data_IF_718114642084
#
_entry.id   IF_718114642084
#
_cell.length_a   1.000
_cell.length_b   1.000
_cell.length_c   1.000
_cell.angle_alpha   90.00
_cell.angle_beta   90.00
_cell.angle_gamma   90.00
#
_symmetry.space_group_name_H-M   'P 1'
#
loop_
_entity.id
_entity.type
_entity.pdbx_description
1 polymer ?
#
# COMPACT_ATOMS: atom_id res chain seq x y z
N UNK A 1 -5.04 3.34 -15.91
CA UNK A 1 -5.20 4.08 -15.60
C UNK A 1 -6.22 4.71 -15.00
N UNK A 2 -7.14 5.41 -13.62
CA UNK A 2 -7.86 5.81 -13.89
C UNK A 2 -8.02 7.43 -13.69
N UNK A 3 -8.85 8.06 -14.36
CA UNK A 3 -8.82 9.33 -13.83
C UNK A 3 -9.20 9.97 -12.57
N UNK A 4 -9.00 10.78 -12.40
CA UNK A 4 -8.94 11.51 -10.89
C UNK A 4 -9.43 13.40 -11.20
N UNK A 5 -9.47 14.16 -10.17
CA UNK A 5 -10.53 15.14 -10.19
C UNK A 5 -9.28 16.35 -10.63
N UNK A 6 -9.60 17.86 -11.06
CA UNK A 6 -8.30 18.30 -11.56
C UNK A 6 -7.64 17.76 -12.82
N UNK A 7 -7.75 16.91 -13.65
CA UNK A 7 -7.55 16.70 -15.30
C UNK A 7 -6.26 15.38 -14.54
N UNK A 8 -6.38 14.95 -13.46
CA UNK A 8 -5.07 14.24 -12.37
C UNK A 8 -5.40 12.86 -13.39
N UNK A 9 -4.74 11.89 -12.76
CA UNK A 9 -4.61 10.52 -13.59
C UNK A 9 -3.98 9.26 -11.86
N UNK A 10 -3.89 8.45 -11.75
CA UNK A 10 -3.58 7.42 -10.82
C UNK A 10 -3.22 6.23 -11.84
N UNK A 11 -2.18 5.78 -11.48
CA UNK A 11 -1.86 4.57 -12.76
C UNK A 11 -1.70 3.13 -11.22
N UNK A 12 -2.24 2.16 -12.16
CA UNK A 12 -2.24 0.68 -11.09
C UNK A 12 -1.82 0.10 -11.98
N UNK A 13 -1.20 -1.45 -10.75
CA UNK A 13 -0.74 -2.53 -11.79
C UNK A 13 -1.40 -3.59 -11.47
N UNK A 14 -1.47 -4.70 -12.51
CA UNK A 14 -2.07 -5.94 -12.17
C UNK A 14 -1.50 -6.59 -11.23
N UNK A 15 -1.74 -7.13 -9.86
CA UNK A 15 -1.36 -7.86 -9.00
C UNK A 15 -2.23 -9.23 -9.33
N UNK A 16 -1.39 -10.18 -9.95
CA UNK A 16 -1.66 -11.54 -10.00
C UNK A 16 -2.21 -12.45 -8.95
N UNK A 17 -2.93 -13.19 -8.49
CA UNK A 17 -2.46 -14.50 -7.61
C UNK A 17 -2.61 -15.80 -8.05
N UNK A 18 -2.25 -16.48 -9.73
CA UNK A 18 -2.25 -17.38 -9.92
C UNK A 18 -3.38 -18.55 -9.66
N UNK A 19 -4.37 -17.79 -9.32
CA UNK A 19 -5.89 -18.44 -9.14
C UNK A 19 -7.04 -18.05 -10.54
N UNK A 20 -7.76 -18.97 -10.19
CA UNK A 20 -8.82 -19.03 -11.33
C UNK A 20 -10.32 -18.95 -10.78
N UNK A 21 -10.37 -19.60 -9.76
CA UNK A 21 -12.03 -19.74 -9.47
C UNK A 21 -12.01 -18.28 -8.06
N UNK A 22 -13.44 -17.93 -8.31
CA UNK A 22 -13.94 -16.48 -7.79
C UNK A 22 -13.34 -16.54 -6.16
N UNK A 23 -13.55 -17.69 -5.47
CA UNK A 23 -12.93 -17.70 -4.04
C UNK A 23 -12.01 -18.36 -3.99
N UNK A 24 -11.04 -18.43 -5.14
CA UNK A 24 -9.67 -19.18 -4.74
C UNK A 24 -8.69 -18.24 -4.18
N UNK A 25 -7.88 -18.64 -3.17
CA UNK A 25 -7.00 -17.96 -2.54
C UNK A 25 -5.45 -18.16 -2.93
N UNK A 26 -4.28 -17.35 -2.90
CA UNK A 26 -3.34 -18.18 -2.90
C UNK A 26 -2.59 -17.42 -1.59
N UNK A 27 -2.48 -19.04 -0.93
CA UNK A 27 -1.54 -19.20 0.03
C UNK A 27 0.06 -18.89 0.18
N UNK A 28 0.14 -18.18 1.20
CA UNK A 28 1.37 -17.56 1.09
C UNK A 28 2.36 -17.48 2.34
N UNK A 29 2.97 -17.73 2.56
CA UNK A 29 4.04 -17.23 3.96
C UNK A 29 4.57 -15.88 3.97
N UNK A 30 3.84 -14.87 5.23
CA UNK A 30 4.17 -13.22 4.89
C UNK A 30 4.87 -13.01 6.54
N UNK A 31 5.61 -12.51 7.04
CA UNK A 31 6.55 -12.14 7.97
C UNK A 31 7.74 -12.81 7.79
N UNK A 32 8.89 -12.80 8.17
CA UNK A 32 9.95 -12.89 8.64
C UNK A 32 10.56 -13.74 9.89
N UNK A 33 11.86 -14.19 10.31
CA UNK A 33 12.80 -14.43 11.01
C UNK A 33 12.95 -13.27 11.37
N UNK A 34 12.53 -11.78 12.11
CA UNK A 34 12.99 -10.72 12.71
C UNK A 34 13.69 -11.15 14.08
N UNK A 35 14.74 -11.25 14.11
CA UNK A 35 15.49 -11.06 15.47
C UNK A 35 15.01 -9.41 16.13
N UNK A 36 14.08 -8.82 16.01
CA UNK A 36 13.59 -7.60 17.04
C UNK A 36 13.85 -8.20 18.27
N UNK A 37 14.29 -7.56 19.35
CA UNK A 37 14.86 -7.52 20.51
C UNK A 37 13.48 -6.86 21.02
N UNK A 38 12.58 -6.58 20.11
CA UNK A 38 11.21 -5.62 21.49
C UNK A 38 10.33 -7.04 21.25
N UNK A 39 10.63 -8.12 20.71
CA UNK A 39 10.03 -9.36 21.34
C UNK A 39 8.79 -9.11 20.58
N UNK A 40 8.43 -8.07 19.63
CA UNK A 40 7.08 -8.79 18.54
C UNK A 40 7.60 -8.88 17.37
N UNK A 41 8.58 -10.12 17.53
CA UNK A 41 8.68 -10.80 16.14
C UNK A 41 7.29 -10.92 15.35
N UNK A 42 7.44 -10.46 13.72
CA UNK A 42 6.35 -10.84 13.13
C UNK A 42 6.67 -12.45 12.58
N UNK A 43 6.69 -13.51 13.37
CA UNK A 43 6.68 -15.15 13.16
C UNK A 43 5.86 -14.67 11.41
N UNK A 44 7.07 -15.81 10.40
CA UNK A 44 6.15 -16.19 9.17
C UNK A 44 5.03 -17.17 9.68
N UNK A 45 3.84 -16.67 9.24
CA UNK A 45 2.72 -16.92 8.82
C UNK A 45 1.99 -17.20 7.81
N UNK A 46 1.18 -18.39 7.64
CA UNK A 46 0.23 -18.66 6.45
C UNK A 46 -0.69 -17.50 6.62
N UNK A 47 -0.78 -16.98 5.04
CA UNK A 47 -1.96 -15.62 4.10
C UNK A 47 -2.48 -16.32 3.24
N UNK A 48 -3.34 -15.60 2.92
CA UNK A 48 -4.26 -15.95 2.13
C UNK A 48 -4.85 -14.74 0.87
N UNK A 49 -4.08 -14.45 -0.05
CA UNK A 49 -4.34 -13.28 -1.18
C UNK A 49 -5.57 -13.85 -2.10
N UNK A 50 -6.29 -12.96 -1.76
CA UNK A 50 -7.70 -13.57 -3.46
C UNK A 50 -7.25 -12.34 -4.16
N UNK A 51 -7.94 -12.64 -6.01
CA UNK A 51 -7.81 -11.84 -6.48
C UNK A 51 -9.04 -11.61 -7.14
N UNK A 52 -9.81 -10.37 -6.80
CA UNK A 52 -10.82 -9.95 -7.10
C UNK A 52 -11.43 -10.13 -8.63
N UNK A 53 -10.84 -9.87 -9.31
CA UNK A 53 -11.07 -9.55 -10.73
C UNK A 53 -10.63 -11.03 -11.44
N UNK A 54 -11.32 -11.15 -12.85
CA UNK A 54 -10.73 -11.58 -13.69
C UNK A 54 -10.78 -11.69 -15.14
N UNK A 55 -9.39 -11.61 -15.61
CA UNK A 55 -9.47 -11.27 -16.94
C UNK A 55 -9.80 -11.78 -18.18
N UNK A 56 -9.57 -12.03 -19.30
CA UNK A 56 -9.98 -12.94 -20.38
C UNK A 56 -9.55 -14.33 -20.29
N UNK A 57 -8.60 -14.31 -20.08
CA UNK A 57 -8.19 -16.03 -19.25
C UNK A 57 -8.53 -16.11 -18.30
N UNK A 58 -9.59 -15.85 -17.27
CA UNK A 58 -10.11 -16.09 -16.07
C UNK A 58 -8.40 -15.99 -15.25
N UNK A 59 -7.91 -15.80 -15.25
CA UNK A 59 -6.62 -15.44 -14.31
C UNK A 59 -7.42 -14.16 -13.71
N UNK A 60 -7.08 -14.52 -12.44
CA UNK A 60 -7.44 -13.45 -10.92
C UNK A 60 -6.49 -12.51 -10.68
N UNK A 61 -6.72 -11.46 -10.42
CA UNK A 61 -5.82 -10.27 -9.97
C UNK A 61 -6.59 -9.25 -8.87
N UNK A 62 -5.91 -8.73 -8.42
CA UNK A 62 -6.45 -6.79 -7.84
C UNK A 62 -5.31 -5.70 -8.28
N UNK A 63 -5.97 -4.81 -8.45
CA UNK A 63 -5.11 -3.54 -8.79
C UNK A 63 -4.34 -3.11 -7.13
N UNK A 64 -3.43 -2.02 -7.51
CA UNK A 64 -2.38 -1.67 -6.53
C UNK A 64 -1.67 -0.55 -6.96
N UNK A 65 -2.14 0.88 -6.28
CA UNK A 65 -1.35 2.13 -6.85
C UNK A 65 -0.06 1.42 -7.23
N UNK A 66 0.65 2.32 -8.48
CA UNK A 66 1.63 2.05 -9.25
C UNK A 66 2.95 2.74 -8.00
N UNK A 67 2.82 3.97 -7.82
CA UNK A 67 3.09 4.78 -6.76
C UNK A 67 2.00 5.20 -5.29
N UNK A 68 2.99 5.91 -4.25
CA UNK A 68 2.30 6.32 -3.20
C UNK A 68 1.35 7.95 -3.75
N UNK A 69 0.49 7.78 -3.26
CA UNK A 69 -0.62 9.01 -3.69
C UNK A 69 0.13 10.52 -3.37
N UNK A 70 -0.11 11.00 -4.12
CA UNK A 70 1.15 12.82 -4.14
C UNK A 70 0.07 13.41 -3.46
N UNK A 71 0.89 14.64 -2.78
CA UNK A 71 0.28 15.60 -2.38
C UNK A 71 -0.79 16.34 -3.30
N UNK A 72 -0.59 16.52 -4.62
CA UNK A 72 -1.39 17.02 -5.70
C UNK A 72 -2.47 16.04 -6.02
N UNK A 73 -2.75 14.82 -5.61
CA UNK A 73 -3.32 13.77 -6.20
C UNK A 73 -4.94 13.88 -4.41
N UNK A 74 -3.76 13.54 -3.14
CA UNK A 74 -4.58 14.11 -2.18
C UNK A 74 -5.43 15.27 -2.13
N UNK A 75 -4.72 16.16 -2.54
CA UNK A 75 -5.55 17.47 -2.15
C UNK A 75 -6.64 17.86 -3.68
N UNK A 76 -6.60 17.24 -4.49
CA UNK A 76 -7.39 16.98 -5.92
C UNK A 76 -8.94 16.64 -5.10
N UNK A 77 -8.83 15.22 -4.59
CA UNK A 77 -10.03 14.68 -4.00
C UNK A 77 -10.16 15.08 -2.65
N UNK A 78 -9.44 15.50 -1.83
CA UNK A 78 -10.00 16.04 -0.39
C UNK A 78 -10.33 17.76 -0.56
N UNK A 79 -9.64 18.34 -1.55
CA UNK A 79 -9.92 20.10 -1.31
C UNK A 79 -11.63 20.12 -2.36
N UNK A 80 -11.47 19.40 -2.92
CA UNK A 80 -12.13 19.38 -4.12
C UNK A 80 -12.40 20.26 -5.22
N UNK A 81 -13.68 21.18 -5.18
CA UNK A 81 -13.19 22.19 -6.65
C UNK A 81 -11.73 23.19 -7.27
N UNK A 82 -10.99 22.58 -6.42
CA UNK A 82 -9.73 23.68 -5.84
C UNK A 82 -8.51 22.63 -6.48
N UNK A 83 -8.50 23.02 -8.09
CA UNK A 83 -7.56 22.32 -8.42
C UNK A 83 -6.09 22.92 -7.72
N UNK A 84 -4.94 21.69 -7.06
CA UNK A 84 -3.74 22.38 -6.66
C UNK A 84 -3.27 22.45 -8.07
N UNK A 85 -1.93 23.58 -8.18
CA UNK A 85 -0.62 23.72 -9.15
C UNK A 85 0.06 22.18 -8.83
N UNK A 86 0.44 21.46 -10.33
CA UNK A 86 1.12 20.15 -10.10
C UNK A 86 2.48 20.80 -10.56
N UNK A 87 3.28 20.30 -9.54
CA UNK A 87 4.83 20.67 -9.84
C UNK A 87 5.61 19.64 -8.84
N UNK A 88 7.10 19.83 -9.07
CA UNK A 88 7.73 18.65 -8.14
C UNK A 88 7.73 18.71 -6.90
N UNK A 89 7.03 19.55 -5.82
CA UNK A 89 6.80 19.29 -4.61
C UNK A 89 5.63 18.98 -4.49
N UNK A 90 4.40 18.97 -5.59
CA UNK A 90 3.66 18.49 -5.22
C UNK A 90 3.36 17.13 -5.88
N UNK A 91 4.11 16.81 -6.20
CA UNK A 91 4.22 15.39 -7.59
C UNK A 91 5.43 14.67 -5.70
N UNK A 92 5.37 14.66 -4.59
CA UNK A 92 5.78 14.44 -3.48
C UNK A 92 4.68 13.40 -2.60
N UNK A 93 5.16 12.24 -2.17
CA UNK A 93 4.23 11.60 -1.29
C UNK A 93 3.20 12.42 -0.47
N UNK A 94 2.11 12.53 -0.66
CA UNK A 94 1.26 12.91 0.45
C UNK A 94 1.68 12.20 1.84
N UNK A 95 1.64 13.29 3.07
CA UNK A 95 2.62 13.41 4.29
C UNK A 95 1.14 13.82 5.34
N UNK A 96 1.57 13.86 6.60
CA UNK A 96 1.08 14.37 7.81
C UNK A 96 -0.62 14.48 7.60
N UNK A 97 -0.77 13.16 6.89
CA UNK A 97 -2.45 13.11 7.67
C UNK A 97 -2.68 11.72 8.49
N UNK A 98 -3.95 11.70 9.09
CA UNK A 98 -4.09 10.54 9.50
C UNK A 98 -4.58 9.51 8.71
N UNK A 99 -4.48 8.01 9.48
CA UNK A 99 -5.40 7.01 8.89
C UNK A 99 -6.85 7.16 8.42
N UNK A 100 -7.68 7.76 9.25
CA UNK A 100 -8.96 8.30 9.12
C UNK A 100 -8.86 9.32 7.59
N UNK A 101 -7.96 10.45 7.75
CA UNK A 101 -7.99 11.33 6.45
C UNK A 101 -7.35 10.48 5.01
N UNK A 102 -6.76 9.41 5.21
CA UNK A 102 -6.60 8.39 3.84
C UNK A 102 -7.32 7.41 3.61
N UNK A 103 -8.65 7.06 4.55
CA UNK A 103 -9.58 6.17 4.89
C UNK A 103 -10.63 7.42 4.03
N UNK A 104 -10.96 8.44 4.41
CA UNK A 104 -11.64 9.43 3.71
C UNK A 104 -11.39 9.77 2.05
N UNK A 105 -10.18 10.06 1.75
CA UNK A 105 -9.87 10.04 0.51
C UNK A 105 -10.34 8.59 -0.07
N UNK A 106 -10.04 7.47 0.33
CA UNK A 106 -10.46 6.54 -0.62
C UNK A 106 -12.64 6.54 -0.59
N UNK A 107 -12.86 7.18 -0.10
CA UNK A 107 -14.18 7.33 0.01
C UNK A 107 -14.82 8.21 -0.79
N UNK A 108 -14.02 9.96 0.05
CA UNK A 108 -14.44 10.69 -1.73
C UNK A 108 -13.67 10.42 -3.26
N UNK A 109 -12.77 9.55 -3.10
CA UNK A 109 -12.12 9.06 -4.51
C UNK A 109 -13.25 8.24 -5.18
N UNK A 110 -14.14 7.46 -4.55
CA UNK A 110 -14.55 6.11 -4.78
C UNK A 110 -15.87 6.86 -5.37
N UNK A 111 -16.69 7.64 -4.85
CA UNK A 111 -17.71 8.69 -5.13
C UNK A 111 -17.74 9.66 -5.83
N UNK A 112 -16.26 10.03 -6.74
CA UNK A 112 -16.00 10.82 -7.70
C UNK A 112 -15.95 9.84 -9.06
N UNK A 113 -15.07 8.74 -8.76
CA UNK A 113 -14.97 7.92 -9.79
C UNK A 113 -16.87 7.03 -10.17
N UNK A 114 -17.37 6.98 -9.52
CA UNK A 114 -18.75 6.71 -9.69
C UNK A 114 -19.85 7.25 -10.32
N UNK A 115 -19.41 8.69 -10.01
CA UNK A 115 -20.32 9.89 -10.64
C UNK A 115 -19.50 10.50 -11.94
N UNK A 116 -18.25 10.20 -11.62
CA UNK A 116 -17.51 10.68 -13.49
C UNK A 116 -16.67 9.99 -14.82
N UNK A 117 -17.03 8.37 -14.07
CA UNK A 117 -15.53 7.63 -14.64
C UNK A 117 -16.20 6.25 -14.30
N UNK A 118 -17.17 5.92 -13.82
CA UNK A 118 -18.26 4.42 -13.31
C UNK A 118 -17.24 3.21 -14.59
N UNK A 119 -17.76 3.87 -15.92
CA UNK A 119 -16.93 2.96 -17.07
C UNK A 119 -15.36 2.18 -16.55
N UNK A 120 -14.66 3.01 -16.13
CA UNK A 120 -12.97 3.05 -16.25
C UNK A 120 -12.86 1.51 -15.04
N UNK A 121 -14.36 1.61 -14.29
CA UNK A 121 -13.57 0.77 -13.42
C UNK A 121 -13.87 -0.73 -13.34
N UNK A 122 -12.81 -1.50 -13.27
CA UNK A 122 -12.96 -2.99 -13.16
C UNK A 122 -14.47 -3.13 -12.51
N UNK A 123 -14.84 -4.51 -12.79
CA UNK A 123 -16.16 -5.05 -12.84
C UNK A 123 -16.09 -6.47 -12.38
N UNK A 124 -16.48 -7.37 -11.28
CA UNK A 124 -16.76 -8.70 -11.02
C UNK A 124 -18.08 -8.65 -10.84
N UNK A 125 -18.73 -9.78 -11.56
CA UNK A 125 -20.47 -10.43 -11.74
C UNK A 125 -21.57 -9.08 -10.93
N UNK A 126 -20.98 -7.85 -12.50
CA UNK A 126 -21.41 -6.90 -12.55
C UNK A 126 -21.26 -5.84 -11.37
N UNK A 127 -20.97 -5.94 -10.33
CA UNK A 127 -20.56 -4.97 -9.30
C UNK A 127 -19.04 -3.95 -9.88
N UNK A 128 -19.27 -3.00 -9.95
CA UNK A 128 -18.01 -2.34 -9.80
C UNK A 128 -17.14 -1.80 -8.67
N UNK A 129 -15.29 -2.80 -8.65
CA UNK A 129 -14.13 -2.06 -8.33
C UNK A 129 -14.41 -0.81 -7.55
N UNK A 130 -13.88 -1.23 -6.55
CA UNK A 130 -13.74 0.22 -5.42
C UNK A 130 -12.16 0.38 -4.78
N UNK A 131 -11.92 1.71 -4.49
CA UNK A 131 -10.90 2.16 -4.01
C UNK A 131 -10.87 2.13 -2.49
N UNK A 132 -9.49 1.45 -1.94
CA UNK A 132 -9.00 0.96 -0.46
C UNK A 132 -7.47 1.36 -0.10
N UNK A 133 -7.27 1.31 1.17
CA UNK A 133 -5.97 0.62 1.52
C UNK A 133 -5.87 -0.87 1.30
N UNK A 134 -4.74 -1.13 0.89
CA UNK A 134 -4.79 -2.34 0.76
C UNK A 134 -4.28 -3.21 2.16
N UNK A 135 -4.56 -4.58 2.20
CA UNK A 135 -4.44 -5.16 3.56
C UNK A 135 -3.12 -4.77 3.43
N UNK A 136 -2.75 -5.36 4.95
CA UNK A 136 -1.25 -5.43 5.49
C UNK A 136 -0.52 -6.89 4.70
N UNK A 137 -1.24 -7.94 4.28
CA UNK A 137 -1.03 -9.09 3.86
C UNK A 137 -0.89 -8.74 2.23
N UNK A 138 -2.07 -8.20 1.71
CA UNK A 138 -1.84 -7.66 0.14
C UNK A 138 -0.81 -6.46 -0.13
N UNK A 139 -0.38 -5.64 0.78
CA UNK A 139 0.72 -4.87 0.69
C UNK A 139 2.16 -5.65 0.78
N UNK A 140 2.53 -6.71 1.84
CA UNK A 140 3.19 -7.53 1.66
C UNK A 140 3.72 -8.25 0.98
N UNK A 141 2.57 -9.21 0.06
CA UNK A 141 2.40 -10.14 -0.78
C UNK A 141 3.10 -9.24 -2.38
N UNK A 142 2.62 -7.78 -2.59
CA UNK A 142 2.79 -6.93 -3.71
C UNK A 142 4.10 -6.39 -3.64
N UNK A 143 4.58 -5.77 -2.20
CA UNK A 143 6.40 -5.64 -1.96
C UNK A 143 7.28 -6.38 -2.33
N UNK A 144 6.66 -7.80 -1.58
CA UNK A 144 7.59 -9.13 -1.97
C UNK A 144 7.63 -9.11 -3.36
N UNK A 145 7.42 -8.91 -4.87
CA UNK A 145 7.58 -9.03 -5.86
C UNK A 145 5.88 -10.16 -5.80
N UNK A 146 5.28 -10.68 -5.68
CA UNK A 146 4.17 -11.96 -5.56
C UNK A 146 4.05 -12.57 -6.58
N UNK A 147 3.70 -12.86 -7.19
CA UNK A 147 3.89 -14.02 -8.38
C UNK A 147 4.81 -13.86 -9.66
N UNK A 148 5.37 -12.73 -9.28
CA UNK A 148 6.77 -12.37 -10.15
C UNK A 148 7.90 -12.97 -9.73
N UNK A 149 8.03 -13.81 -9.15
CA UNK A 149 9.30 -13.77 -8.35
C UNK A 149 9.02 -15.32 -7.65
N UNK A 150 10.40 -16.07 -7.78
CA UNK A 150 10.17 -17.65 -7.10
C UNK A 150 9.85 -17.66 -5.90
N UNK A 151 9.89 -18.76 -4.81
CA UNK A 151 9.52 -18.56 -3.41
C UNK A 151 10.75 -18.57 -2.54
N UNK A 152 11.93 -18.51 -3.16
CA UNK A 152 13.55 -18.38 -2.34
C UNK A 152 13.25 -16.85 -2.20
N UNK A 153 13.08 -16.20 -3.31
CA UNK A 153 13.15 -14.53 -3.88
C UNK A 153 11.98 -13.79 -3.03
N UNK A 154 10.63 -14.70 -2.91
CA UNK A 154 9.71 -14.25 -2.27
C UNK A 154 10.32 -14.03 -0.63
N UNK A 155 10.71 -15.12 0.14
CA UNK A 155 10.81 -15.37 1.20
C UNK A 155 12.31 -14.31 1.57
N UNK A 156 13.18 -13.70 0.71
CA UNK A 156 13.76 -12.45 1.36
C UNK A 156 13.24 -11.66 2.10
N UNK A 157 14.33 -10.62 2.72
CA UNK A 157 13.82 -9.70 3.70
C UNK A 157 13.41 -8.42 2.46
N UNK A 158 14.48 -8.08 1.40
CA UNK A 158 13.61 -7.27 0.42
C UNK A 158 13.40 -8.38 -0.90
N UNK A 159 12.80 -7.52 -2.18
CA UNK A 159 12.73 -8.31 -3.41
C UNK A 159 14.19 -7.83 -3.99
N UNK A 160 14.04 -9.07 -5.05
CA UNK A 160 15.63 -9.15 -5.73
C UNK A 160 16.05 -7.64 -6.13
N UNK A 161 17.20 -7.10 -5.54
CA UNK A 161 18.22 -5.60 -5.74
C UNK A 161 19.27 -5.85 -6.40
N UNK A 162 19.69 -6.52 -7.52
CA UNK A 162 20.90 -6.86 -8.24
C UNK A 162 22.09 -5.72 -8.12
N UNK A 163 21.43 -4.28 -8.59
CA UNK A 163 22.18 -3.28 -7.87
C UNK A 163 22.32 -2.63 -6.88
N UNK A 164 21.77 -2.88 -5.57
CA UNK A 164 21.68 -2.68 -4.32
C UNK A 164 20.63 -1.59 -3.51
N UNK A 165 19.90 -1.46 -2.81
CA UNK A 165 18.87 -1.17 -2.21
C UNK A 165 18.82 0.30 -2.59
N UNK A 166 19.91 1.07 -2.66
CA UNK A 166 20.13 2.95 -2.99
C UNK A 166 19.83 3.01 -4.55
N UNK A 167 19.40 1.60 -5.56
CA UNK A 167 18.82 1.90 -6.55
C UNK A 167 17.30 1.80 -6.46
N UNK A 168 16.77 1.33 -5.07
CA UNK A 168 15.20 0.56 -5.36
C UNK A 168 14.34 1.56 -4.25
N UNK A 169 15.18 1.88 -3.00
CA UNK A 169 14.58 2.32 -2.30
C UNK A 169 15.24 3.92 -0.90
N UNK A 170 14.15 4.76 -1.12
CA UNK A 170 14.99 6.14 -0.28
C UNK A 170 14.78 5.68 1.42
N UNK A 171 16.50 5.92 1.97
CA UNK A 171 16.37 5.44 2.89
C UNK A 171 16.99 6.96 3.89
N UNK A 172 17.40 6.58 5.26
CA UNK A 172 18.54 7.33 5.63
C UNK A 172 19.34 8.29 5.05
N UNK A 173 20.24 6.94 4.27
CA UNK A 173 21.85 6.86 3.82
C UNK A 173 21.68 7.73 2.49
N UNK A 174 20.45 7.67 2.10
CA UNK A 174 20.36 8.38 0.32
C UNK A 174 19.53 9.40 0.39
N UNK A 175 18.53 9.75 0.56
CA UNK A 175 17.34 10.51 0.87
C UNK A 175 17.72 12.22 1.53
N UNK A 176 19.31 12.10 2.32
CA UNK A 176 19.56 13.70 2.55
C UNK A 176 18.64 14.04 3.49
N UNK A 177 17.61 13.22 4.17
CA UNK A 177 16.82 13.59 5.46
C UNK A 177 15.69 14.02 4.52
N UNK A 178 15.34 13.88 3.12
CA UNK A 178 14.33 15.03 2.66
C UNK A 178 13.04 13.58 2.05
N UNK A 179 12.03 14.18 2.23
CA UNK A 179 10.68 12.90 1.14
C UNK A 179 11.41 13.48 -0.40
N UNK A 180 11.47 12.07 -0.74
CA UNK A 180 12.02 12.73 -2.43
C UNK A 180 10.39 12.09 -3.68
N UNK A 181 10.42 13.20 -4.64
CA UNK A 181 9.25 12.61 -5.26
C UNK A 181 9.22 11.43 -5.82
N UNK A 182 8.03 11.28 -5.56
CA UNK A 182 7.91 9.62 -6.38
C UNK A 182 8.39 8.92 -7.58
N UNK A 183 8.73 7.57 -7.84
CA UNK A 183 8.77 7.03 -9.08
C UNK A 183 10.41 7.38 -9.80
N UNK A 184 11.50 7.41 -8.51
CA UNK A 184 12.55 8.24 -8.94
C UNK A 184 13.59 7.43 -9.26
N UNK A 185 13.46 5.95 -8.16
CA UNK A 185 14.30 4.69 -8.41
C UNK A 185 13.45 3.84 -9.38
N UNK A 186 14.25 2.92 -8.93
CA UNK A 186 13.62 1.65 -9.95
C UNK A 186 12.78 0.69 -9.24
N UNK A 187 11.81 0.06 -9.98
CA UNK A 187 10.53 -0.39 -9.17
C UNK A 187 10.78 -1.72 -9.36
N UNK A 188 10.15 -2.48 -8.08
CA UNK A 188 10.02 -3.76 -7.61
C UNK A 188 9.61 -4.89 -9.02
N UNK A 189 9.66 -5.96 -8.49
CA UNK A 189 9.50 -6.78 -9.60
C UNK A 189 7.86 -6.96 -10.11
N UNK A 190 6.69 -6.52 -10.05
CA UNK A 190 5.61 -6.30 -10.42
C UNK A 190 5.26 -4.86 -10.82
N UNK A 191 6.39 -4.07 -10.57
CA UNK A 191 6.35 -2.48 -11.43
C UNK A 191 5.87 -1.52 -10.40
N UNK A 192 6.19 -1.98 -9.09
CA UNK A 192 5.87 -1.05 -7.99
C UNK A 192 6.66 0.05 -7.61
N UNK A 193 6.65 1.06 -7.60
CA UNK A 193 7.81 2.14 -7.08
C UNK A 193 7.33 2.39 -5.80
N UNK A 194 9.02 2.62 -5.22
CA UNK A 194 8.69 3.49 -3.38
C UNK A 194 8.29 2.44 -2.40
N UNK A 195 7.82 1.24 -2.69
CA UNK A 195 7.37 -0.22 -1.74
C UNK A 195 8.16 0.10 -0.66
N UNK A 196 9.85 0.28 -0.69
CA UNK A 196 10.33 0.03 0.24
C UNK A 196 11.06 1.63 0.27
N UNK A 197 11.15 2.09 1.61
CA UNK A 197 11.69 3.53 1.93
C UNK A 197 10.93 4.61 1.20
N UNK A 198 11.06 6.17 1.33
CA UNK A 198 10.79 7.39 0.94
C UNK A 198 9.16 7.98 2.37
N UNK A 199 8.24 7.41 1.95
CA UNK A 199 7.21 6.99 3.22
C UNK A 199 7.14 5.63 3.52
N UNK A 200 6.50 5.23 4.82
CA UNK A 200 5.96 4.28 5.42
C UNK A 200 4.55 4.56 4.88
N UNK A 201 3.99 2.75 4.33
CA UNK A 201 2.69 3.17 4.06
C UNK A 201 1.68 2.65 4.67
N UNK A 202 0.84 3.66 4.96
CA UNK A 202 -0.52 3.11 6.19
C UNK A 202 -1.21 1.91 5.42
N UNK A 203 -1.77 0.73 6.05
CA UNK A 203 -2.70 -0.14 5.22
C UNK A 203 -4.32 0.04 6.00
N UNK A 204 -4.78 -1.30 5.70
CA UNK A 204 -6.19 -1.50 6.01
C UNK A 204 -6.41 -1.80 7.52
N UNK A 205 -5.59 -2.30 7.83
CA UNK A 205 -5.63 -3.48 9.06
C UNK A 205 -4.85 -2.71 10.27
N UNK A 206 -5.67 -2.72 11.26
CA UNK A 206 -5.32 -2.61 12.74
C UNK A 206 -4.54 -3.20 13.16
N UNK A 207 -3.41 -2.93 14.15
CA UNK A 207 -2.36 -3.59 14.95
C UNK A 207 -3.34 -4.04 16.33
N UNK A 208 -3.08 -5.47 17.02
CA UNK A 208 -4.29 -5.46 18.21
C UNK A 208 -3.08 -5.42 19.10
N UNK A 209 -3.19 -5.06 20.53
CA UNK A 209 -2.20 -4.68 21.80
C UNK A 209 -1.97 -6.03 22.40
N UNK A 210 -3.09 -6.86 21.77
CA UNK A 210 -3.00 -8.71 22.32
C UNK A 210 -3.38 -9.63 21.38
N UNK A 211 -1.84 -9.79 21.06
CA UNK A 211 -2.12 -11.03 19.91
C UNK A 211 -2.55 -12.55 20.27
N UNK A 212 -3.06 -13.06 21.47
CA UNK A 212 -3.21 -14.36 21.92
C UNK A 212 -4.18 -14.50 21.79
N UNK A 213 -5.26 -13.09 22.28
CA UNK A 213 -6.43 -13.41 21.93
C UNK A 213 -7.21 -12.51 21.10
N UNK A 214 -8.44 -13.33 20.59
CA UNK A 214 -9.11 -13.35 19.24
C UNK A 214 -10.56 -12.12 19.25
N UNK A 215 -10.23 -11.52 20.52
CA UNK A 215 -11.95 -10.84 20.64
C UNK A 215 -12.10 -9.55 21.78
N UNK A 216 -10.83 -9.23 22.23
CA UNK A 216 -11.42 -8.45 23.14
C UNK A 216 -11.68 -6.63 22.46
N UNK A 217 -11.81 -6.37 20.98
CA UNK A 217 -12.33 -5.16 20.37
C UNK A 217 -11.06 -4.01 20.73
N UNK A 218 -9.97 -4.60 21.21
CA UNK A 218 -8.77 -3.64 21.70
C UNK A 218 -8.12 -3.64 20.44
N UNK A 219 -8.33 -2.98 18.87
CA UNK A 219 -7.37 -2.55 18.06
C UNK A 219 -6.63 -1.17 18.81
N UNK A 220 -5.18 -1.66 18.66
CA UNK A 220 -4.23 -0.33 18.85
C UNK A 220 -3.89 1.14 18.34
N UNK A 221 -4.41 0.38 17.00
CA UNK A 221 -4.20 1.68 15.57
C UNK A 221 -3.81 0.60 14.96
N UNK A 222 -2.90 1.55 13.81
CA UNK A 222 -2.82 1.57 12.61
C UNK A 222 -1.23 0.88 12.30
N UNK A 223 -1.47 0.15 10.93
CA UNK A 223 -0.25 -0.56 10.58
C UNK A 223 0.53 0.33 9.38
N UNK A 224 2.12 0.55 9.66
CA UNK A 224 2.61 1.22 8.92
C UNK A 224 3.90 0.35 7.79
N UNK A 225 4.04 0.47 6.71
CA UNK A 225 4.69 -1.00 6.04
C UNK A 225 6.24 0.05 5.49
N UNK A 226 7.09 -0.58 4.66
CA UNK A 226 8.06 -0.70 4.19
C UNK A 226 9.37 0.44 4.79
N UNK A 227 9.47 0.70 5.61
CA UNK A 227 10.07 2.09 6.00
C UNK A 227 10.03 3.52 5.53
N UNK A 228 10.89 4.27 5.82
CA UNK A 228 10.99 5.71 5.43
C UNK A 228 12.50 6.23 5.13
N UNK A 229 12.27 7.78 4.62
CA UNK A 229 13.25 8.40 3.87
C UNK A 229 14.53 8.51 5.00
N UNK A 230 14.14 8.33 6.21
CA UNK A 230 14.34 8.40 7.82
C UNK A 230 15.05 7.46 8.90
N UNK A 231 14.68 6.33 7.81
CA UNK A 231 14.65 5.41 8.75
C UNK A 231 16.15 4.22 7.67
N UNK A 232 16.87 3.60 8.60
CA UNK A 232 18.42 3.34 8.66
C UNK A 232 17.85 2.23 7.00
N UNK A 233 18.81 1.76 6.25
CA UNK A 233 18.60 0.68 5.36
C UNK A 233 18.49 -0.87 5.82
N UNK A 234 18.83 -1.01 7.18
CA UNK A 234 18.17 -2.17 7.99
C UNK A 234 16.53 -1.91 8.22
N UNK A 235 15.79 -1.45 8.13
CA UNK A 235 14.85 -1.29 8.89
C UNK A 235 13.58 -0.54 7.29
N UNK A 236 14.84 -0.81 5.98
CA UNK A 236 13.70 -0.54 4.52
C UNK A 236 13.90 -1.92 4.21
N UNK A 237 12.50 -2.51 4.36
CA UNK A 237 12.28 -4.00 4.16
C UNK A 237 10.71 -4.19 4.06
N UNK A 238 10.65 -5.86 3.41
CA UNK A 238 9.31 -5.97 3.50
C UNK A 238 8.65 -6.48 4.59
N UNK A 239 9.10 -6.91 5.76
CA UNK A 239 9.10 -7.30 6.81
C UNK A 239 8.81 -5.85 8.15
N UNK A 240 9.15 -4.61 7.55
CA UNK A 240 9.42 -3.41 7.87
C UNK A 240 7.39 -3.35 8.63
N UNK A 241 7.72 -2.54 9.78
CA UNK A 241 6.47 -2.59 10.51
C UNK A 241 6.57 -1.40 11.14
N UNK A 242 5.66 -0.62 11.56
CA UNK A 242 5.18 0.33 12.52
C UNK A 242 4.23 -0.04 13.39
N UNK A 243 4.02 0.17 13.92
CA UNK A 243 2.77 -0.19 15.15
C UNK A 243 2.35 1.49 15.48
N UNK A 244 1.34 2.45 15.17
CA UNK A 244 0.86 3.77 15.69
C UNK A 244 -0.05 3.37 16.37
N UNK A 245 -0.89 4.25 17.45
CA UNK A 245 -2.07 4.80 17.94
C UNK A 245 -3.00 5.49 16.78
N UNK A 246 -3.92 5.13 17.01
CA UNK A 246 -4.86 6.03 15.99
C UNK A 246 -4.99 7.36 16.70
N UNK A 247 -4.95 7.81 17.47
CA UNK A 247 -4.74 9.06 18.06
C UNK A 247 -3.41 9.15 19.29
N UNK A 248 -3.42 10.48 19.93
CA UNK A 248 -2.23 10.83 20.52
C UNK A 248 -3.31 11.89 21.31
N UNK A 249 -2.05 12.20 22.39
CA UNK A 249 -3.21 13.66 23.50
C UNK A 249 -3.35 14.68 22.30
N UNK A 250 -2.74 15.04 21.27
CA UNK A 250 -2.96 15.86 20.14
C UNK A 250 -4.49 15.94 19.17
N UNK A 251 -5.30 14.33 19.31
CA UNK A 251 -6.06 14.04 18.06
C UNK A 251 -5.50 12.96 17.15
N UNK A 252 -6.03 12.90 16.04
CA UNK A 252 -5.68 11.76 15.21
C UNK A 252 -4.14 11.77 14.80
N UNK A 253 -3.57 10.68 15.19
CA UNK A 253 -1.62 10.64 14.92
C UNK A 253 -1.67 11.16 13.56
N UNK A 254 -0.82 11.91 13.13
CA UNK A 254 -0.10 12.06 12.30
C UNK A 254 1.86 12.29 12.25
N UNK A 255 1.96 11.78 10.84
CA UNK A 255 3.56 11.67 10.33
C UNK A 255 4.06 12.30 9.35
N UNK A 256 5.05 12.87 9.93
CA UNK A 256 5.94 13.57 8.39
C UNK A 256 6.48 12.56 7.48
N UNK A 257 6.51 11.03 7.62
CA UNK A 257 7.36 10.25 7.09
C UNK A 257 6.37 9.14 7.04
N UNK A 258 4.68 9.47 6.59
CA UNK A 258 3.68 8.72 6.96
C UNK A 258 3.06 9.14 6.04
N UNK A 259 2.66 7.95 4.38
CA UNK A 259 1.87 8.14 3.64
C UNK A 259 0.83 6.82 3.06
N UNK A 260 0.78 6.66 2.18
CA UNK A 260 -0.32 6.05 1.79
C UNK A 260 -0.37 5.32 0.28
N UNK A 261 -0.41 3.87 -0.26
CA UNK A 261 -1.07 3.97 -1.60
C UNK A 261 -2.06 3.53 -1.23
N UNK A 262 -3.12 3.42 -2.73
CA UNK A 262 -4.40 2.61 -2.86
C UNK A 262 -4.37 1.12 -2.97
N UNK A 263 -5.24 0.54 -3.17
CA UNK A 263 -5.94 -0.93 -3.49
C UNK A 263 -7.20 -0.61 -4.74
N UNK A 264 -7.40 -1.27 -5.53
CA UNK A 264 -8.45 -1.65 -5.92
C UNK A 264 -8.67 -3.28 -5.80
N UNK A 265 -10.33 -3.87 -5.29
CA UNK A 265 -10.52 -4.81 -5.71
C UNK A 265 -12.34 -4.50 -5.66
N UNK A 266 -12.99 -6.26 -5.63
CA UNK A 266 -14.15 -5.91 -5.91
C UNK A 266 -14.92 -6.61 -4.67
N UNK A 267 -16.35 -5.79 -4.49
CA UNK A 267 -16.82 -6.17 -3.49
C UNK A 267 -17.62 -7.98 -3.32
N UNK A 268 -17.19 -8.49 -2.33
CA UNK A 268 -18.02 -9.88 -2.33
C UNK A 268 -19.43 -9.66 -2.58
N UNK A 269 -20.21 -10.38 -3.17
CA UNK A 269 -21.94 -10.63 -3.37
C UNK A 269 -22.10 -11.57 -2.84
N UNK A 270 -22.63 -11.81 -1.89
CA UNK A 270 -23.42 -12.90 -1.14
C UNK A 270 -24.79 -12.98 -2.28
#
# INVERSE_FOLDING_TARGET
VLPMPCEGSMVFRVIKTNTKKPLEDIKVTLGGNSNDEDGYAQYATPNYISGSFANEKQERYFLMGKYEVTEAQFNAVMKGEQCPSVNMKTSLPAINMSWFDAVEFTHKYNEWLLKNAADKLPTEDGSKGFVRLPTNAEWEFASRGGVAVDEAAFRENTFPMPDGIARYAWSSKNANGRLQVIGLLEPNPLGLFDTLGNVSEMVFDGFRANKLSRYHGQEGGMIARGGSYIKGESEVNNTSRIEVPYYDNNGAMKKKDMGFRVAITAPLLT
#
